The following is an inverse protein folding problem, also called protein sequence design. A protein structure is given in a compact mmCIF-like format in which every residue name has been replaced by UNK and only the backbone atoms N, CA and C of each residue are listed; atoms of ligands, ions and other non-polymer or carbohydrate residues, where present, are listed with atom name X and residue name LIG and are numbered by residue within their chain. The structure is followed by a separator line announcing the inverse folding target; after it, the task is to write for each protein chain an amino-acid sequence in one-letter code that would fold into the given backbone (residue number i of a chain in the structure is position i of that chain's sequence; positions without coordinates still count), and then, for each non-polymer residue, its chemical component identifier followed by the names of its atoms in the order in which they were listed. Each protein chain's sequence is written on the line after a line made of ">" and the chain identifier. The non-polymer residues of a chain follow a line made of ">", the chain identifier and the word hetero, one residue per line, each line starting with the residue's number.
data_IF_507255258076
#
_entry.id   IF_507255258076
#
_cell.length_a   1.000
_cell.length_b   1.000
_cell.length_c   1.000
_cell.angle_alpha   90.00
_cell.angle_beta   90.00
_cell.angle_gamma   90.00
#
_symmetry.space_group_name_H-M   'P 1'
#
loop_
_entity.id
_entity.type
_entity.pdbx_description
1 polymer ?
#
# COMPACT_ATOMS: atom_id res chain seq x y z
N UNK A 1 32.13 -2.48 -15.13
CA UNK A 1 31.94 -3.30 -14.12
C UNK A 1 30.53 -3.02 -13.46
N UNK A 2 29.44 -2.47 -13.45
CA UNK A 2 28.49 -1.57 -13.00
C UNK A 2 27.28 -2.32 -13.55
N UNK A 3 26.51 -3.59 -14.01
CA UNK A 3 25.72 -3.60 -14.48
C UNK A 3 25.28 -4.91 -13.87
N UNK A 4 26.05 -5.71 -12.86
CA UNK A 4 25.36 -6.77 -11.84
C UNK A 4 24.55 -6.00 -10.69
N UNK A 5 24.81 -4.82 -10.31
CA UNK A 5 23.49 -4.64 -8.70
C UNK A 5 22.44 -4.69 -9.53
N UNK A 6 22.06 -4.07 -10.45
CA UNK A 6 20.62 -3.44 -10.88
C UNK A 6 19.32 -4.92 -10.98
N UNK A 7 20.39 -5.45 -11.45
CA UNK A 7 19.80 -7.43 -12.25
C UNK A 7 19.53 -7.84 -11.00
N UNK A 8 20.21 -7.78 -10.18
CA UNK A 8 20.25 -8.57 -9.10
C UNK A 8 19.04 -7.67 -8.01
N UNK A 9 19.36 -6.38 -7.61
CA UNK A 9 18.17 -5.94 -6.75
C UNK A 9 16.68 -6.25 -7.24
N UNK A 10 16.55 -6.14 -8.70
CA UNK A 10 15.04 -5.94 -10.14
C UNK A 10 14.67 -7.85 -9.29
N UNK A 11 15.26 -8.71 -9.38
CA UNK A 11 14.91 -10.19 -8.89
C UNK A 11 14.05 -10.41 -7.38
N UNK A 12 15.47 -9.73 -6.83
CA UNK A 12 14.97 -10.03 -5.16
C UNK A 12 13.47 -8.94 -4.61
N UNK A 13 12.84 -8.38 -5.23
CA UNK A 13 11.29 -8.23 -4.75
C UNK A 13 10.48 -8.60 -5.38
N UNK A 14 10.76 -9.27 -6.54
CA UNK A 14 9.65 -9.89 -6.85
C UNK A 14 9.55 -11.27 -6.60
N UNK A 15 10.90 -12.00 -6.19
CA UNK A 15 11.04 -12.71 -5.50
C UNK A 15 10.11 -12.59 -4.16
N UNK A 16 10.64 -11.41 -3.41
CA UNK A 16 10.04 -11.55 -2.23
C UNK A 16 8.21 -11.23 -2.27
N UNK A 17 7.71 -10.71 -3.23
CA UNK A 17 6.67 -10.82 -3.43
C UNK A 17 6.15 -12.14 -3.22
N UNK A 18 6.64 -12.84 -4.76
CA UNK A 18 6.12 -14.03 -4.51
C UNK A 18 6.72 -15.24 -3.36
N UNK A 19 7.05 -14.98 -2.92
CA UNK A 19 8.15 -15.97 -1.56
C UNK A 19 6.78 -17.25 -1.41
N UNK A 20 5.73 -16.68 -0.88
CA UNK A 20 4.70 -17.79 -0.45
C UNK A 20 4.43 -18.74 -1.80
N UNK A 21 4.84 -18.55 -2.98
CA UNK A 21 4.45 -19.41 -3.88
C UNK A 21 4.65 -20.48 -3.85
N UNK A 22 3.81 -21.71 -3.73
CA UNK A 22 4.11 -22.83 -3.86
C UNK A 22 4.10 -23.68 -5.15
N UNK A 23 5.68 -23.99 -5.73
CA UNK A 23 5.50 -24.29 -7.27
C UNK A 23 5.39 -25.86 -6.93
N UNK A 24 5.37 -26.72 -6.12
CA UNK A 24 4.59 -28.21 -6.43
C UNK A 24 2.75 -28.10 -7.06
N UNK A 25 2.54 -27.06 -7.11
CA UNK A 25 1.41 -26.70 -7.39
C UNK A 25 0.84 -26.58 -8.85
N UNK A 26 1.96 -26.10 -9.27
CA UNK A 26 1.76 -25.68 -10.48
C UNK A 26 2.15 -26.62 -11.72
N UNK A 27 1.62 -26.48 -12.67
CA UNK A 27 1.20 -27.85 -13.60
C UNK A 27 0.01 -28.34 -13.42
N UNK A 28 -1.04 -28.48 -12.98
CA UNK A 28 -1.82 -29.44 -11.93
C UNK A 28 -3.22 -28.40 -11.94
N UNK A 29 -3.32 -26.95 -12.55
CA UNK A 29 -4.83 -26.18 -12.60
C UNK A 29 -4.62 -25.50 -13.56
N UNK A 30 -5.64 -25.40 -14.54
CA UNK A 30 -5.77 -23.99 -15.87
C UNK A 30 -5.52 -23.13 -15.08
N UNK A 31 -6.39 -22.34 -14.23
CA UNK A 31 -6.72 -21.58 -12.87
C UNK A 31 -5.28 -21.00 -12.67
N UNK A 32 -4.91 -21.91 -11.73
CA UNK A 32 -3.16 -21.17 -10.78
C UNK A 32 -2.51 -21.29 -12.47
N UNK A 33 -2.20 -22.13 -13.10
CA UNK A 33 -1.08 -22.19 -14.19
C UNK A 33 -1.36 -20.61 -15.09
N UNK A 34 -2.63 -20.34 -15.48
CA UNK A 34 -2.74 -19.08 -16.39
C UNK A 34 -2.55 -17.92 -15.58
N UNK A 35 -2.87 -18.03 -14.11
CA UNK A 35 -2.87 -16.87 -13.70
C UNK A 35 -1.36 -16.26 -12.95
N UNK A 36 -0.34 -16.94 -12.93
CA UNK A 36 1.31 -17.03 -13.05
C UNK A 36 1.76 -16.96 -14.05
N UNK A 37 1.46 -17.70 -15.13
CA UNK A 37 1.91 -17.36 -16.48
C UNK A 37 1.47 -15.70 -17.25
N UNK A 38 0.54 -15.34 -16.77
CA UNK A 38 -0.25 -13.97 -17.45
C UNK A 38 1.01 -12.88 -16.82
N UNK A 39 1.20 -12.98 -15.28
CA UNK A 39 1.82 -12.31 -14.31
C UNK A 39 3.00 -12.39 -15.00
N UNK A 40 3.62 -13.33 -15.01
CA UNK A 40 5.20 -14.00 -15.36
C UNK A 40 5.54 -12.83 -16.51
N UNK A 41 4.74 -13.40 -17.54
CA UNK A 41 5.14 -12.48 -18.61
C UNK A 41 4.45 -11.34 -18.93
N UNK A 42 4.03 -10.67 -17.99
CA UNK A 42 3.51 -9.44 -18.04
C UNK A 42 5.07 -8.18 -17.23
N UNK A 43 5.33 -9.38 -16.13
CA UNK A 43 6.73 -8.94 -15.55
C UNK A 43 7.62 -8.52 -17.16
N UNK A 44 8.32 -9.60 -17.79
CA UNK A 44 8.95 -10.11 -18.23
C UNK A 44 9.04 -8.93 -19.48
N UNK A 45 7.41 -9.52 -19.91
CA UNK A 45 7.58 -8.22 -21.02
C UNK A 45 8.09 -6.61 -20.74
N UNK A 46 7.48 -6.21 -19.90
CA UNK A 46 7.69 -5.14 -19.55
C UNK A 46 9.41 -4.89 -18.79
N UNK A 47 9.82 -5.42 -17.98
CA UNK A 47 11.30 -5.50 -17.73
C UNK A 47 12.63 -5.40 -19.21
N UNK A 48 11.56 -6.22 -19.83
CA UNK A 48 12.92 -6.43 -21.63
C UNK A 48 11.78 -5.53 -22.68
N UNK A 49 10.94 -4.69 -22.56
CA UNK A 49 10.26 -3.49 -23.39
C UNK A 49 10.14 -4.69 -24.38
N UNK A 50 9.39 -6.01 -24.54
CA UNK A 50 8.44 -6.90 -25.53
C UNK A 50 7.21 -6.79 -25.03
N UNK A 51 6.83 -6.16 -26.37
CA UNK A 51 5.14 -5.51 -26.32
C UNK A 51 4.11 -7.30 -26.97
N UNK A 52 4.84 -8.21 -27.23
CA UNK A 52 4.53 -9.33 -27.89
C UNK A 52 4.35 -10.31 -26.54
N UNK A 53 5.41 -10.16 -25.58
CA UNK A 53 4.62 -11.06 -24.19
C UNK A 53 3.90 -10.08 -23.38
N UNK A 54 3.56 -8.76 -23.31
CA UNK A 54 2.85 -8.10 -23.45
C UNK A 54 1.18 -8.56 -23.65
N UNK A 55 1.25 -8.10 -24.84
CA UNK A 55 0.04 -8.56 -25.42
C UNK A 55 -0.55 -10.47 -25.29
N UNK A 56 0.51 -11.30 -25.22
CA UNK A 56 0.32 -12.39 -24.65
C UNK A 56 -0.31 -12.61 -23.28
N UNK A 57 0.36 -11.74 -22.30
CA UNK A 57 0.10 -12.03 -20.68
C UNK A 57 -1.06 -11.80 -20.54
N UNK A 58 -1.88 -10.19 -21.13
CA UNK A 58 -3.48 -9.77 -21.69
C UNK A 58 -4.31 -11.04 -21.71
N UNK A 59 -3.56 -11.61 -22.63
CA UNK A 59 -4.53 -12.77 -23.61
C UNK A 59 -5.10 -13.71 -22.37
N UNK A 60 -3.64 -14.60 -21.96
CA UNK A 60 -3.74 -15.27 -20.85
C UNK A 60 -4.39 -14.78 -19.34
N UNK A 61 -4.28 -13.61 -19.57
CA UNK A 61 -5.33 -12.96 -18.34
C UNK A 61 -6.73 -13.00 -18.42
N UNK A 62 -6.88 -12.95 -19.27
CA UNK A 62 -8.52 -13.32 -19.69
C UNK A 62 -8.73 -14.39 -19.93
N UNK A 63 -8.43 -15.50 -20.38
CA UNK A 63 -8.31 -16.82 -19.61
C UNK A 63 -8.15 -17.63 -18.76
N UNK A 64 -7.53 -16.80 -17.75
CA UNK A 64 -7.59 -16.86 -16.04
C UNK A 64 -8.60 -16.57 -15.22
N UNK A 65 -9.50 -15.53 -15.99
CA UNK A 65 -10.41 -14.69 -15.38
C UNK A 65 -11.38 -15.35 -15.83
N UNK A 66 -12.04 -16.41 -16.74
CA UNK A 66 -12.52 -17.05 -17.19
C UNK A 66 -12.56 -18.40 -16.24
N UNK A 67 -11.91 -19.02 -15.73
CA UNK A 67 -11.56 -20.11 -15.08
C UNK A 67 -11.67 -19.26 -13.79
N UNK A 68 -11.59 -18.16 -13.10
CA UNK A 68 -11.32 -18.05 -12.02
C UNK A 68 -12.65 -17.58 -11.50
N UNK A 69 -13.93 -17.55 -12.59
CA UNK A 69 -15.18 -16.97 -12.39
C UNK A 69 -15.80 -18.75 -12.74
N UNK A 70 -15.58 -19.64 -13.11
CA UNK A 70 -16.15 -20.78 -13.12
C UNK A 70 -15.75 -21.62 -11.66
N UNK A 71 -14.45 -21.50 -11.54
CA UNK A 71 -14.33 -21.92 -10.09
C UNK A 71 -14.75 -21.15 -8.77
N UNK A 72 -14.91 -19.76 -8.89
CA UNK A 72 -15.83 -19.02 -7.53
C UNK A 72 -17.51 -19.41 -7.89
N UNK A 73 -17.92 -20.40 -9.29
CA UNK A 73 -19.16 -20.63 -8.76
C UNK A 73 -19.70 -22.26 -8.54
N UNK A 74 -18.20 -23.02 -8.83
CA UNK A 74 -17.96 -24.18 -8.66
C UNK A 74 -18.83 -24.49 -6.68
N UNK A 75 -19.56 -25.79 -6.62
CA UNK A 75 -19.99 -25.59 -5.32
C UNK A 75 -18.63 -25.72 -4.26
N UNK A 76 -17.52 -26.54 -4.90
CA UNK A 76 -16.49 -26.87 -3.48
C UNK A 76 -14.86 -25.78 -4.22
N UNK A 77 -15.20 -25.85 -5.51
CA UNK A 77 -13.51 -25.07 -6.02
C UNK A 77 -13.46 -23.76 -5.44
N UNK A 78 -14.30 -22.76 -5.09
CA UNK A 78 -14.64 -21.73 -5.02
C UNK A 78 -13.53 -21.73 -3.15
N UNK A 79 -13.45 -23.11 -2.59
CA UNK A 79 -12.88 -22.95 -1.31
C UNK A 79 -11.65 -23.28 -1.52
N UNK A 80 -10.93 -23.19 -2.89
CA UNK A 80 -9.74 -24.50 -2.83
C UNK A 80 -8.55 -23.55 -2.43
N UNK A 81 -7.56 -23.47 -2.08
CA UNK A 81 -6.57 -22.69 -2.08
C UNK A 81 -5.42 -22.26 -3.78
N UNK A 82 -5.56 -22.83 -3.76
CA UNK A 82 -5.29 -22.68 -5.74
C UNK A 82 -6.09 -21.60 -6.14
N UNK A 83 -7.52 -21.25 -5.48
CA UNK A 83 -8.57 -20.60 -6.44
C UNK A 83 -7.90 -19.18 -5.72
N UNK A 84 -8.03 -18.96 -4.14
CA UNK A 84 -7.40 -18.09 -3.53
C UNK A 84 -5.69 -17.51 -3.89
N UNK A 85 -5.01 -18.08 -4.16
CA UNK A 85 -3.95 -17.91 -5.25
C UNK A 85 -3.94 -17.52 -6.46
N UNK A 86 -4.53 -17.94 -7.08
CA UNK A 86 -5.09 -17.39 -8.93
C UNK A 86 -5.43 -16.04 -8.97
N UNK A 87 -6.46 -15.92 -8.05
CA UNK A 87 -7.25 -14.84 -7.43
C UNK A 87 -5.97 -13.57 -6.99
N UNK A 88 -5.27 -13.64 -6.00
CA UNK A 88 -4.12 -12.86 -5.84
C UNK A 88 -3.72 -12.57 -6.57
N UNK A 89 -2.71 -13.29 -7.46
CA UNK A 89 -1.86 -13.19 -8.59
C UNK A 89 -2.61 -12.74 -9.92
N UNK A 90 -3.90 -12.76 -10.27
CA UNK A 90 -4.49 -11.80 -10.87
C UNK A 90 -4.71 -10.23 -10.68
N UNK A 91 -4.95 -10.42 -9.20
CA UNK A 91 -5.26 -8.86 -8.43
C UNK A 91 -4.01 -8.49 -8.61
N UNK A 92 -2.79 -9.05 -8.13
CA UNK A 92 -1.54 -8.22 -8.50
C UNK A 92 -1.09 -7.89 -10.49
N UNK A 93 -1.77 -9.10 -11.33
CA UNK A 93 -1.62 -8.13 -12.44
C UNK A 93 -2.30 -7.00 -12.56
N UNK A 94 -3.06 -7.32 -12.33
CA UNK A 94 -4.18 -5.74 -12.25
C UNK A 94 -3.37 -4.69 -11.72
N UNK A 95 -2.76 -4.49 -10.84
CA UNK A 95 -1.69 -3.80 -10.21
C UNK A 95 -0.68 -2.97 -11.16
N UNK A 96 0.05 -4.33 -11.51
CA UNK A 96 1.21 -3.95 -12.56
C UNK A 96 0.53 -3.57 -14.07
N UNK A 97 -0.34 -4.22 -14.61
CA UNK A 97 -0.34 -4.05 -16.07
C UNK A 97 -1.75 -2.98 -16.35
N UNK A 98 -2.43 -3.42 -15.14
CA UNK A 98 -3.62 -2.39 -15.89
C UNK A 98 -4.54 -3.05 -16.36
N UNK A 99 -5.95 -2.09 -16.14
CA UNK A 99 -6.82 -2.58 -16.97
C UNK A 99 -7.39 -1.43 -17.95
N UNK A 100 -8.65 -1.58 -18.82
CA UNK A 100 -9.06 -0.07 -19.55
C UNK A 100 -10.00 0.69 -18.34
N UNK A 101 -9.99 0.18 -17.17
CA UNK A 101 -10.53 1.09 -16.12
C UNK A 101 -9.20 1.49 -15.07
N UNK A 102 -9.09 2.22 -14.46
CA UNK A 102 -7.47 2.47 -13.48
C UNK A 102 -7.95 1.62 -12.29
N UNK A 103 -9.42 1.37 -11.53
CA UNK A 103 -9.56 1.34 -10.27
C UNK A 103 -10.03 -0.62 -10.13
N UNK A 104 -10.31 -0.74 -11.14
CA UNK A 104 -10.63 -2.86 -11.14
C UNK A 104 -9.61 -3.37 -10.12
N UNK A 105 -8.51 -2.93 -10.00
CA UNK A 105 -7.72 -3.97 -8.97
C UNK A 105 -8.74 -3.90 -7.68
N UNK A 106 -8.87 -2.64 -7.22
CA UNK A 106 -9.66 -2.79 -6.32
C UNK A 106 -10.91 -3.27 -5.85
N UNK A 107 -11.68 -3.58 -6.97
CA UNK A 107 -12.81 -4.18 -7.59
C UNK A 107 -12.42 -5.74 -7.12
N UNK A 108 -11.25 -6.33 -7.63
CA UNK A 108 -10.77 -7.44 -7.51
C UNK A 108 -10.31 -7.65 -5.93
N UNK A 109 -9.48 -7.07 -5.23
CA UNK A 109 -8.86 -6.93 -3.68
C UNK A 109 -10.50 -6.96 -3.44
N UNK A 110 -11.58 -6.21 -3.03
CA UNK A 110 -12.98 -6.45 -2.62
C UNK A 110 -13.15 -7.90 -2.56
N UNK A 111 -13.06 -8.83 -4.07
CA UNK A 111 -13.52 -9.53 -4.30
C UNK A 111 -12.58 -11.00 -3.29
N UNK A 112 -11.33 -10.60 -3.72
CA UNK A 112 -10.33 -11.22 -3.05
C UNK A 112 -10.60 -11.08 -1.41
N UNK A 113 -11.02 -9.69 -0.46
CA UNK A 113 -11.66 -9.77 0.90
C UNK A 113 -12.98 -10.88 1.57
N UNK A 114 -14.20 -10.47 0.52
CA UNK A 114 -15.38 -11.66 0.32
C UNK A 114 -14.71 -12.87 0.57
N UNK A 115 -13.96 -13.78 -0.47
CA UNK A 115 -13.45 -15.03 -0.78
C UNK A 115 -12.48 -15.35 0.71
N UNK A 116 -11.28 -14.66 1.50
CA UNK A 116 -10.75 -14.58 2.78
C UNK A 116 -12.26 -14.77 3.74
N UNK A 117 -12.95 -13.84 3.54
CA UNK A 117 -13.85 -13.88 4.77
C UNK A 117 -14.87 -15.17 4.92
N UNK A 118 -15.40 -15.28 3.51
CA UNK A 118 -16.40 -16.46 3.24
C UNK A 118 -15.87 -17.94 3.66
N UNK A 119 -14.37 -17.90 3.90
CA UNK A 119 -13.49 -19.08 4.40
C UNK A 119 -13.19 -19.27 5.45
N UNK A 120 -13.37 -18.19 6.14
CA UNK A 120 -13.10 -17.77 7.44
C UNK A 120 -11.74 -17.94 8.17
N UNK A 121 -11.35 -17.30 9.19
CA UNK A 121 -10.21 -16.93 10.01
C UNK A 121 -9.07 -18.83 10.25
N UNK A 122 -9.88 -19.65 10.86
CA UNK A 122 -9.52 -20.93 10.36
C UNK A 122 -8.44 -21.64 9.04
N UNK A 123 -9.44 -21.30 8.29
CA UNK A 123 -9.02 -21.28 6.92
C UNK A 123 -7.04 -21.36 6.73
N UNK A 124 -6.97 -19.69 7.49
CA UNK A 124 -5.83 -19.03 7.36
C UNK A 124 -5.08 -19.15 8.75
N UNK A 125 -5.33 -19.88 9.59
CA UNK A 125 -4.71 -20.34 10.69
C UNK A 125 -3.00 -20.84 10.48
N UNK A 126 -3.17 -21.58 9.55
CA UNK A 126 -1.19 -22.18 8.77
C UNK A 126 -0.99 -22.27 7.53
N UNK A 127 -0.21 -22.48 7.51
CA UNK A 127 0.71 -23.24 6.34
C UNK A 127 0.35 -22.19 5.01
N UNK A 128 -0.09 -22.08 4.01
CA UNK A 128 0.02 -21.65 2.57
C UNK A 128 -1.17 -20.27 2.97
N UNK A 129 -2.46 -20.74 3.00
CA UNK A 129 -3.42 -20.16 3.29
C UNK A 129 -3.13 -18.71 3.73
N UNK A 130 -2.56 -19.34 5.16
CA UNK A 130 -1.89 -18.06 6.30
C UNK A 130 -1.28 -17.05 5.30
N UNK A 131 0.32 -17.55 4.47
CA UNK A 131 1.08 -17.03 3.64
C UNK A 131 0.19 -16.01 2.68
N UNK A 132 -0.89 -16.30 2.07
CA UNK A 132 -1.56 -15.88 1.37
C UNK A 132 -2.16 -14.43 1.94
N UNK A 133 -2.74 -14.68 2.99
CA UNK A 133 -3.41 -13.97 3.81
C UNK A 133 -2.44 -12.49 4.61
N UNK A 134 -1.35 -12.98 4.79
CA UNK A 134 -0.19 -12.04 5.28
C UNK A 134 0.60 -11.33 3.90
N UNK A 135 0.32 -11.61 2.86
CA UNK A 135 0.71 -11.37 1.70
C UNK A 135 0.37 -10.47 1.09
N UNK A 136 -1.03 -10.25 1.07
CA UNK A 136 -2.72 -9.89 0.38
C UNK A 136 -2.78 -9.27 1.31
N UNK A 137 -2.85 -8.92 2.73
CA UNK A 137 -3.58 -8.18 3.77
C UNK A 137 -2.95 -6.64 3.48
N UNK A 138 -2.27 -5.77 3.08
CA UNK A 138 -2.04 -4.49 2.90
C UNK A 138 -2.34 -3.60 1.33
N UNK A 139 -2.41 -5.02 0.54
CA UNK A 139 -3.36 -4.71 -0.08
C UNK A 139 -5.00 -4.10 -0.07
N UNK A 140 -5.47 -5.36 0.60
CA UNK A 140 -6.98 -5.45 1.26
C UNK A 140 -7.21 -4.29 2.13
N UNK A 141 -6.11 -3.71 3.64
CA UNK A 141 -5.98 -2.44 4.16
C UNK A 141 -6.08 -1.50 3.21
N UNK A 142 -5.48 -1.45 2.05
CA UNK A 142 -5.13 0.08 1.47
C UNK A 142 -6.70 0.43 0.50
N UNK A 143 -6.85 -1.14 -0.24
CA UNK A 143 -8.84 -0.91 -0.84
C UNK A 143 -9.44 -0.76 0.05
N UNK A 144 -9.19 -0.75 0.91
CA UNK A 144 -10.87 -0.43 2.24
C UNK A 144 -10.29 1.06 2.58
N UNK A 145 -8.93 1.63 2.93
CA UNK A 145 -9.09 2.92 3.18
C UNK A 145 -9.35 4.20 2.04
N UNK A 146 -9.03 3.74 0.82
CA UNK A 146 -9.21 4.47 -0.13
C UNK A 146 -11.00 4.16 -0.82
N UNK A 147 -11.07 3.20 -0.80
CA UNK A 147 -12.76 2.89 -1.22
C UNK A 147 -13.56 1.85 -0.52
N UNK A 148 -14.15 2.43 1.20
CA UNK A 148 -14.78 1.81 1.65
C UNK A 148 -15.61 1.04 1.52
N UNK A 149 -15.58 -0.17 2.10
CA UNK A 149 -17.32 -0.68 1.73
C UNK A 149 -18.52 0.24 2.56
N UNK A 150 -19.25 -0.80 3.35
CA UNK A 150 -20.49 -0.34 3.86
C UNK A 150 -19.96 -1.10 5.13
N UNK A 151 -19.32 -2.08 5.10
CA UNK A 151 -19.20 -2.39 6.59
C UNK A 151 -17.55 -2.55 6.73
N UNK A 152 -17.10 -2.93 8.25
CA UNK A 152 -15.86 -2.25 8.32
C UNK A 152 -14.72 -3.55 7.75
N UNK A 153 -13.62 -3.32 7.27
CA UNK A 153 -12.29 -4.66 6.91
C UNK A 153 -12.59 -5.45 7.67
N UNK A 154 -13.02 -7.03 7.35
CA UNK A 154 -13.11 -8.09 8.20
C UNK A 154 -11.40 -8.16 9.10
N UNK A 155 -10.32 -7.95 8.45
CA UNK A 155 -9.56 -8.12 9.16
C UNK A 155 -9.34 -7.00 10.52
N UNK A 156 -10.13 -5.97 10.86
CA UNK A 156 -10.02 -5.06 12.10
C UNK A 156 -10.99 -5.95 13.21
N UNK A 157 -11.33 -7.04 12.79
CA UNK A 157 -12.70 -7.68 13.29
C UNK A 157 -11.82 -8.55 14.37
N UNK A 158 -12.46 -8.90 15.97
CA UNK A 158 -11.64 -9.43 16.51
C UNK A 158 -10.63 -10.80 15.98
N UNK A 159 -12.34 -11.52 15.30
CA UNK A 159 -11.55 -12.95 15.03
C UNK A 159 -10.79 -13.25 14.35
N UNK A 160 -10.33 -12.18 13.69
CA UNK A 160 -8.49 -12.00 12.57
C UNK A 160 -7.85 -12.01 13.39
N UNK A 161 -7.63 -11.51 14.44
CA UNK A 161 -6.52 -10.92 15.47
C UNK A 161 -5.34 -11.82 15.01
N UNK A 162 -5.68 -13.32 15.73
CA UNK A 162 -4.47 -13.92 15.43
C UNK A 162 -3.71 -14.69 14.60
N UNK A 163 -4.48 -14.10 12.97
CA UNK A 163 -4.07 -15.14 11.33
C UNK A 163 -3.15 -13.80 10.90
N UNK A 164 -3.52 -12.50 11.34
CA UNK A 164 -3.01 -11.80 10.43
C UNK A 164 -1.94 -10.86 10.88
N UNK A 165 -1.14 -11.62 12.01
CA UNK A 165 0.39 -11.68 12.34
C UNK A 165 1.08 -12.86 11.87
N UNK A 166 1.74 -12.87 11.34
CA UNK A 166 2.80 -13.94 10.81
C UNK A 166 3.62 -14.28 12.16
N UNK A 167 3.77 -13.42 13.51
CA UNK A 167 4.11 -14.12 14.74
C UNK A 167 5.63 -14.77 14.58
N UNK A 168 6.24 -15.12 13.66
CA UNK A 168 7.75 -15.59 14.06
C UNK A 168 7.51 -16.78 12.64
N UNK A 169 6.44 -17.48 12.20
CA UNK A 169 6.33 -18.11 12.13
C UNK A 169 7.45 -18.32 10.17
N UNK A 170 7.38 -17.47 9.81
CA UNK A 170 8.56 -16.71 8.89
C UNK A 170 7.48 -17.50 7.45
N UNK A 171 6.35 -17.13 7.18
CA UNK A 171 5.66 -17.50 6.25
C UNK A 171 5.53 -16.65 4.58
N UNK A 172 6.04 -15.45 4.85
CA UNK A 172 6.30 -14.66 4.05
C UNK A 172 7.95 -13.91 3.94
N UNK A 173 8.41 -14.40 4.70
CA UNK A 173 9.90 -13.83 5.19
C UNK A 173 10.97 -15.06 4.99
N UNK A 174 12.28 -15.10 4.77
CA UNK A 174 13.23 -15.86 4.94
C UNK A 174 13.60 -16.46 5.84
N UNK A 175 13.73 -18.19 6.14
CA UNK A 175 14.06 -18.81 7.02
C UNK A 175 15.11 -18.25 8.09
N UNK A 176 16.02 -17.34 7.66
CA UNK A 176 16.80 -16.62 8.98
C UNK A 176 16.64 -15.38 9.28
N UNK A 177 15.01 -14.91 8.55
CA UNK A 177 14.86 -13.49 9.20
C UNK A 177 14.72 -13.07 10.40
N UNK A 178 15.21 -12.20 10.84
CA UNK A 178 15.08 -11.89 12.73
C UNK A 178 13.74 -11.94 13.21
N UNK A 179 13.39 -12.62 14.69
CA UNK A 179 12.27 -12.53 14.82
C UNK A 179 11.64 -11.15 14.97
N UNK A 180 12.32 -10.28 15.79
CA UNK A 180 11.92 -8.57 15.80
C UNK A 180 11.78 -8.11 14.49
N UNK A 181 11.91 -8.16 13.13
CA UNK A 181 12.02 -7.58 12.13
C UNK A 181 10.41 -8.16 11.71
N UNK A 182 10.13 -9.22 11.49
CA UNK A 182 8.52 -9.87 11.16
C UNK A 182 7.87 -9.02 12.69
N UNK A 183 8.17 -8.68 14.13
CA UNK A 183 7.34 -8.18 14.62
C UNK A 183 6.78 -7.13 14.32
N UNK A 184 8.19 -5.63 13.80
CA UNK A 184 7.81 -4.28 13.41
C UNK A 184 7.00 -4.70 12.00
N UNK A 185 7.46 -5.70 10.78
CA UNK A 185 6.35 -5.34 10.13
C UNK A 185 4.99 -5.94 10.22
N UNK A 186 4.55 -7.07 11.06
CA UNK A 186 3.72 -7.17 11.88
C UNK A 186 2.82 -6.16 12.57
N UNK A 187 3.12 -5.60 13.30
CA UNK A 187 2.90 -4.46 14.35
C UNK A 187 2.51 -2.99 13.16
N UNK A 188 3.65 -2.76 12.12
CA UNK A 188 3.29 -1.88 11.29
C UNK A 188 1.67 -1.80 10.55
N UNK A 189 1.58 -3.21 9.86
CA UNK A 189 0.60 -3.58 9.33
C UNK A 189 -0.77 -3.47 10.34
N UNK A 190 -0.95 -3.95 11.28
CA UNK A 190 -1.79 -4.20 12.21
C UNK A 190 -2.15 -2.37 12.78
N UNK A 191 -1.31 -1.46 12.70
CA UNK A 191 -1.66 -0.06 13.21
C UNK A 191 -2.36 0.18 11.94
N UNK A 192 -1.59 0.23 10.64
CA UNK A 192 -2.05 0.31 9.52
C UNK A 192 -4.12 -0.14 9.44
N UNK A 193 -4.38 -0.71 9.58
CA UNK A 193 -5.74 -1.60 9.32
C UNK A 193 -6.43 -0.69 10.99
N UNK A 194 -5.89 -0.45 11.56
CA UNK A 194 -6.31 0.51 12.54
C UNK A 194 -6.84 1.81 11.90
N UNK A 195 -6.18 2.49 10.90
CA UNK A 195 -6.25 3.87 10.65
C UNK A 195 -7.19 3.79 9.41
N UNK A 196 -8.27 2.87 9.03
CA UNK A 196 -9.34 2.58 8.09
C UNK A 196 -10.33 3.72 8.69
N UNK A 197 -10.90 3.26 10.12
CA UNK A 197 -12.32 3.84 10.33
C UNK A 197 -11.76 5.28 11.02
N UNK A 198 -10.59 5.54 11.09
CA UNK A 198 -10.06 6.85 11.81
C UNK A 198 -10.07 8.08 9.81
N UNK A 199 -9.30 7.68 9.01
CA UNK A 199 -9.84 8.27 8.15
C UNK A 199 -10.49 8.49 7.66
N UNK A 200 -11.83 7.45 7.05
CA UNK A 200 -13.62 7.62 6.84
C UNK A 200 -13.79 8.76 7.85
N UNK A 201 -13.67 8.38 8.89
CA UNK A 201 -14.12 9.67 10.02
C UNK A 201 -13.54 10.99 9.65
N UNK A 202 -12.31 11.33 9.65
CA UNK A 202 -11.83 12.58 9.27
C UNK A 202 -12.44 13.09 8.16
N UNK A 203 -12.55 11.98 6.90
CA UNK A 203 -13.07 12.78 5.35
C UNK A 203 -14.55 13.17 5.62
N UNK A 204 -15.10 12.20 6.16
CA UNK A 204 -16.57 12.88 6.39
C UNK A 204 -16.70 14.05 7.62
N UNK A 205 -15.94 14.08 8.52
CA UNK A 205 -15.68 15.81 9.26
C UNK A 205 -15.26 16.86 8.33
N UNK A 206 -14.61 16.51 7.52
CA UNK A 206 -13.85 17.45 6.29
C UNK A 206 -15.22 18.10 5.64
N UNK A 207 -15.70 16.94 4.77
CA UNK A 207 -16.86 17.13 3.74
C UNK A 207 -18.06 18.23 4.25
N UNK A 208 -18.05 17.64 5.88
CA UNK A 208 -19.23 18.53 6.64
C UNK A 208 -18.97 19.68 7.01
N UNK A 209 -17.40 19.91 7.07
CA UNK A 209 -16.67 21.30 7.50
C UNK A 209 -16.73 22.02 6.29
N UNK A 210 -16.54 21.73 4.92
CA UNK A 210 -16.75 22.50 4.14
C UNK A 210 -18.24 22.72 3.53
N UNK A 211 -18.78 21.85 4.00
CA UNK A 211 -20.11 22.14 3.46
C UNK A 211 -21.07 22.94 4.81
N UNK A 212 -20.70 23.32 5.81
CA UNK A 212 -21.12 23.81 6.60
C UNK A 212 -21.73 23.28 7.73
N UNK A 213 -22.12 21.91 7.33
CA UNK A 213 -22.79 20.84 8.09
C UNK A 213 -22.45 20.51 9.45
N UNK A 214 -23.33 20.97 10.17
CA UNK A 214 -22.72 20.50 11.95
C UNK A 214 -22.66 18.96 12.34
N UNK A 215 -21.55 18.53 13.03
CA UNK A 215 -21.41 17.21 13.45
C UNK A 215 -21.88 17.27 14.82
N UNK A 216 -22.13 16.36 15.49
CA UNK A 216 -22.47 16.30 16.84
C UNK A 216 -20.52 16.39 17.82
N UNK A 217 -20.95 16.78 19.01
CA UNK A 217 -19.60 17.35 19.40
C UNK A 217 -18.82 16.10 20.01
N UNK A 218 -19.65 15.11 20.04
CA UNK A 218 -18.99 13.56 20.59
C UNK A 218 -18.86 12.69 19.56
N UNK A 219 -19.58 12.73 18.31
CA UNK A 219 -18.85 11.95 17.28
C UNK A 219 -17.57 12.71 17.01
N UNK A 220 -17.12 14.11 16.87
CA UNK A 220 -16.20 14.83 17.06
C UNK A 220 -14.56 14.12 18.00
N UNK A 221 -15.33 14.54 19.31
CA UNK A 221 -14.43 13.80 20.48
C UNK A 221 -14.25 12.32 20.24
N UNK A 222 -15.29 11.71 19.70
CA UNK A 222 -15.00 9.93 19.56
C UNK A 222 -13.48 10.09 18.46
N UNK A 223 -14.23 10.74 17.11
CA UNK A 223 -12.74 10.04 16.77
C UNK A 223 -11.47 11.25 17.12
N UNK A 224 -11.51 12.15 17.43
CA UNK A 224 -10.26 12.79 17.95
C UNK A 224 -9.69 11.56 19.17
N UNK A 225 -10.25 10.89 19.86
CA UNK A 225 -10.04 10.32 21.10
C UNK A 225 -9.17 9.02 20.33
N UNK A 226 -10.25 8.24 19.45
CA UNK A 226 -9.16 7.42 18.24
C UNK A 226 -7.66 7.63 17.60
N UNK A 227 -7.42 9.14 16.94
CA UNK A 227 -6.38 9.29 16.10
C UNK A 227 -5.72 9.99 17.37
N UNK A 228 -6.36 10.03 18.64
CA UNK A 228 -4.61 10.13 19.81
C UNK A 228 -4.48 9.20 20.30
N UNK A 229 -5.08 7.80 20.16
CA UNK A 229 -4.48 6.91 20.88
C UNK A 229 -3.96 5.85 19.95
N UNK A 230 -4.27 6.15 18.48
CA UNK A 230 -3.55 5.41 17.03
C UNK A 230 -1.75 6.41 17.06
N UNK A 231 -1.93 7.52 16.97
CA UNK A 231 -0.84 8.57 17.33
C UNK A 231 0.21 7.37 18.02
N UNK A 232 -0.04 7.36 19.39
CA UNK A 232 0.71 7.02 20.50
C UNK A 232 1.28 5.43 20.00
N UNK A 233 0.14 4.82 19.28
CA UNK A 233 0.56 3.25 19.20
C UNK A 233 1.59 3.47 18.09
N UNK A 234 1.27 4.07 16.79
CA UNK A 234 2.36 4.48 16.00
C UNK A 234 3.50 4.93 16.35
N UNK A 235 4.17 6.37 16.85
CA UNK A 235 4.78 6.51 17.89
C UNK A 235 5.71 5.40 18.04
N UNK A 236 4.88 4.61 19.65
CA UNK A 236 5.89 3.52 20.05
C UNK A 236 6.22 2.32 19.39
N UNK A 237 5.46 2.30 18.30
CA UNK A 237 6.01 1.33 17.04
C UNK A 237 6.95 2.01 16.06
N UNK A 238 7.15 3.14 16.18
CA UNK A 238 8.60 4.00 15.34
C UNK A 238 9.68 3.23 16.51
N UNK A 239 10.07 3.46 17.80
CA UNK A 239 10.64 3.32 18.81
C UNK A 239 10.97 1.97 18.84
N UNK A 240 9.94 1.28 18.49
CA UNK A 240 10.40 -0.40 18.11
C UNK A 240 10.70 -0.73 16.38
N UNK A 241 10.89 0.12 15.80
CA UNK A 241 11.21 -0.24 14.52
C UNK A 241 12.67 0.75 14.20
N UNK A 242 12.92 1.48 15.49
CA UNK A 242 13.94 2.71 15.54
C UNK A 242 14.92 2.13 16.32
N UNK A 243 14.90 0.94 17.34
CA UNK A 243 15.94 0.19 17.93
C UNK A 243 16.46 -1.12 17.28
N UNK A 244 15.62 -1.31 15.60
CA UNK A 244 16.64 -2.43 15.24
C UNK A 244 17.13 -1.36 14.60
N UNK A 245 18.80 -2.32 14.28
CA UNK A 245 19.58 -2.22 13.42
C UNK A 245 19.63 -2.08 11.98
N UNK A 246 18.48 -1.26 11.09
CA UNK A 246 18.01 -0.92 10.00
C UNK A 246 19.29 0.09 9.75
N UNK A 247 19.85 -0.03 8.70
CA UNK A 247 21.23 1.10 8.49
C UNK A 247 20.06 2.39 7.96
N UNK A 248 20.36 3.10 9.03
CA UNK A 248 19.37 4.75 8.97
C UNK A 248 19.77 5.48 7.18
N UNK A 249 18.50 6.08 6.62
CA UNK A 249 18.70 6.92 5.45
C UNK A 249 20.03 8.41 5.24
N UNK A 250 20.17 7.69 4.80
CA UNK A 250 21.80 8.49 4.52
C UNK A 250 21.22 10.40 3.23
N UNK A 251 21.93 11.31 3.61
CA UNK A 251 21.87 12.76 3.03
C UNK A 251 22.64 12.19 2.07
N UNK A 252 21.87 12.20 0.35
CA UNK A 252 22.74 12.16 -0.61
C UNK A 252 22.44 13.28 -1.33
N UNK A 253 23.19 13.58 -3.15
CA UNK A 253 22.43 14.23 -3.73
C UNK A 253 21.38 13.50 -4.93
N UNK A 254 20.58 14.18 -5.31
CA UNK A 254 19.56 13.89 -6.39
C UNK A 254 20.12 13.11 -7.20
N UNK A 255 19.75 12.23 -7.94
CA UNK A 255 20.09 11.99 -9.09
C UNK A 255 20.45 12.55 -10.34
N UNK A 256 18.71 13.39 -10.63
CA UNK A 256 19.12 14.51 -11.38
C UNK A 256 18.91 16.12 -10.42
N UNK A 257 19.39 16.76 -10.51
CA UNK A 257 19.55 17.73 -9.59
C UNK A 257 18.40 18.91 -10.01
N UNK A 258 18.64 19.16 -11.90
CA UNK A 258 17.36 20.13 -12.47
C UNK A 258 15.91 19.67 -12.00
N UNK A 259 15.98 18.58 -11.90
CA UNK A 259 14.40 18.63 -11.95
C UNK A 259 13.97 17.83 -10.59
N UNK A 260 15.26 17.81 -9.82
CA UNK A 260 14.70 17.62 -8.07
C UNK A 260 13.95 18.75 -7.60
N UNK A 261 12.56 18.37 -6.55
CA UNK A 261 12.88 19.80 -5.53
C UNK A 261 13.75 20.01 -4.17
N UNK A 262 14.47 19.05 -4.27
CA UNK A 262 15.61 19.63 -3.12
C UNK A 262 16.66 19.52 -3.55
N UNK A 263 17.46 19.61 -2.58
CA UNK A 263 19.12 20.10 -2.96
C UNK A 263 19.74 18.64 -2.21
N UNK A 264 19.29 18.13 -1.73
CA UNK A 264 19.61 16.45 -0.76
C UNK A 264 18.20 15.40 -0.71
N UNK A 265 18.52 14.35 -1.24
CA UNK A 265 17.71 13.26 -1.06
C UNK A 265 17.71 12.36 -0.39
N UNK A 266 16.69 11.49 0.37
CA UNK A 266 17.80 10.28 1.25
C UNK A 266 17.44 9.19 0.78
N UNK A 267 18.47 8.71 0.66
CA UNK A 267 18.76 6.99 -0.21
C UNK A 267 18.63 6.53 1.43
N UNK A 268 18.04 5.65 0.85
CA UNK A 268 17.64 3.85 1.86
C UNK A 268 18.52 2.97 1.50
N UNK A 269 19.30 2.84 2.02
CA UNK A 269 19.75 1.21 1.69
C UNK A 269 19.42 -0.14 1.71
N UNK A 270 17.89 -0.11 2.83
CA UNK A 270 17.22 -1.14 2.45
C UNK A 270 15.54 -0.65 1.95
N UNK A 271 15.04 -1.01 0.88
CA UNK A 271 13.70 -0.37 0.13
C UNK A 271 12.87 -1.29 1.23
N UNK A 272 12.59 -1.97 1.77
CA UNK A 272 11.83 -2.37 2.69
C UNK A 272 11.41 -1.63 3.87
N UNK A 273 12.68 -1.09 4.69
CA UNK A 273 12.99 -0.37 5.90
C UNK A 273 12.71 0.91 5.34
N UNK A 274 12.94 1.37 4.17
CA UNK A 274 12.15 2.70 3.44
C UNK A 274 10.85 2.68 3.52
N UNK A 275 10.20 1.59 2.71
CA UNK A 275 8.65 1.82 2.99
C UNK A 275 8.19 1.66 3.78
N UNK A 276 8.52 0.90 5.14
CA UNK A 276 8.15 1.19 6.14
C UNK A 276 8.33 2.52 7.46
N UNK A 277 9.05 3.34 6.91
CA UNK A 277 9.32 4.61 7.32
C UNK A 277 8.48 5.59 6.49
N UNK A 278 8.17 4.95 5.18
CA UNK A 278 7.37 6.21 4.28
C UNK A 278 5.90 6.10 4.40
N UNK A 279 5.72 4.63 5.20
CA UNK A 279 4.20 4.32 5.22
C UNK A 279 3.82 5.10 6.79
N UNK A 280 4.62 5.09 7.89
CA UNK A 280 4.87 5.41 8.96
C UNK A 280 4.60 7.09 9.30
N UNK A 281 5.44 7.76 8.18
CA UNK A 281 4.88 9.46 8.22
C UNK A 281 3.87 9.68 7.47
N UNK A 282 3.07 8.64 5.98
CA UNK A 282 2.12 9.13 6.15
C UNK A 282 1.12 8.58 6.88
N UNK A 283 1.05 7.64 7.41
CA UNK A 283 0.52 7.46 8.68
C UNK A 283 0.01 8.25 10.13
N UNK A 284 1.33 8.80 9.86
CA UNK A 284 1.51 10.20 11.00
C UNK A 284 0.96 11.52 10.34
N UNK A 285 0.60 12.06 8.95
CA UNK A 285 0.05 12.43 8.51
C UNK A 285 -1.20 12.74 8.35
N UNK A 286 -2.02 11.39 7.91
CA UNK A 286 -3.33 11.11 8.34
C UNK A 286 -3.90 11.64 9.75
N UNK A 287 -2.98 11.48 10.71
CA UNK A 287 -3.82 11.39 12.43
C UNK A 287 -3.35 12.93 12.56
N UNK A 288 -2.06 13.56 12.27
CA UNK A 288 -1.97 14.96 12.43
C UNK A 288 -2.96 15.56 11.88
N UNK A 289 -3.41 15.41 10.84
CA UNK A 289 -4.83 16.44 10.11
C UNK A 289 -5.98 15.89 10.90
N UNK A 290 -6.44 14.70 11.08
CA UNK A 290 -7.63 14.51 11.85
C UNK A 290 -7.69 15.32 13.21
N UNK A 291 -6.43 15.05 13.86
CA UNK A 291 -6.55 16.40 14.74
C UNK A 291 -6.86 17.52 15.00
N UNK A 292 -6.33 17.91 13.77
CA UNK A 292 -6.04 19.59 12.82
C UNK A 292 -8.04 19.56 13.18
N UNK A 293 -8.70 18.79 12.00
CA UNK A 293 -10.12 18.46 11.75
C UNK A 293 -11.11 18.68 13.12
N UNK A 294 -10.73 17.80 13.33
CA UNK A 294 -10.96 18.14 15.19
C UNK A 294 -11.38 19.16 16.16
N UNK A 295 -10.30 20.15 16.01
CA UNK A 295 -9.98 21.06 16.74
C UNK A 295 -9.31 20.61 18.17
N UNK A 296 -8.41 19.68 18.03
CA UNK A 296 -7.53 19.18 18.83
C UNK A 296 -5.69 19.44 18.37
N UNK A 297 -5.83 20.09 18.16
CA UNK A 297 -4.11 19.57 17.13
C UNK A 297 -2.99 19.80 18.57
N UNK A 298 -2.18 19.11 17.79
CA UNK A 298 -0.87 18.62 19.17
C UNK A 298 0.18 19.78 18.85
N UNK A 299 0.56 19.91 19.91
CA UNK A 299 1.68 21.38 19.75
C UNK A 299 2.96 20.76 18.96
N UNK A 300 3.07 21.81 17.89
CA UNK A 300 3.94 21.75 16.46
C UNK A 300 3.22 21.24 14.92
N UNK A 301 2.52 20.57 15.42
CA UNK A 301 1.40 19.90 14.33
C UNK A 301 1.96 20.42 12.97
N UNK A 302 1.60 21.83 12.48
CA UNK A 302 2.32 21.89 11.27
C UNK A 302 4.01 22.01 11.19
N UNK A 303 4.52 22.00 12.39
CA UNK A 303 6.21 21.85 11.89
C UNK A 303 6.49 19.89 11.36
N UNK A 304 5.80 19.54 12.40
CA UNK A 304 5.46 17.82 11.72
C UNK A 304 5.30 17.41 10.74
N UNK A 305 3.86 18.12 10.03
CA UNK A 305 3.33 18.08 9.15
C UNK A 305 4.27 17.85 7.79
N UNK A 306 4.81 19.16 7.88
CA UNK A 306 6.11 19.53 6.80
C UNK A 306 6.72 18.75 6.97
N UNK A 307 7.69 18.42 8.36
CA UNK A 307 8.61 17.52 8.38
C UNK A 307 8.34 16.59 7.52
N UNK A 308 7.03 15.50 7.96
CA UNK A 308 6.83 13.94 7.54
C UNK A 308 6.34 14.03 5.51
N UNK A 309 5.99 15.07 5.33
CA UNK A 309 6.15 15.37 3.56
C UNK A 309 7.23 15.80 3.14
N UNK A 310 8.37 16.55 3.51
CA UNK A 310 9.68 16.62 3.03
C UNK A 310 10.47 15.16 3.29
N UNK A 311 10.34 14.31 4.23
CA UNK A 311 10.51 12.72 4.47
C UNK A 311 10.30 12.44 3.49
N UNK A 312 8.96 12.12 3.19
CA UNK A 312 8.04 11.41 2.34
C UNK A 312 8.74 11.38 0.85
N UNK A 313 8.66 12.90 0.41
CA UNK A 313 9.11 13.44 -0.81
C UNK A 313 10.79 13.25 -1.11
N UNK A 314 11.57 13.19 -0.36
CA UNK A 314 12.97 13.19 -0.05
C UNK A 314 13.56 11.90 -0.14
N UNK A 315 12.52 10.69 -0.47
CA UNK A 315 12.61 9.20 0.00
C UNK A 315 12.14 8.77 -1.33
N UNK A 316 11.22 9.32 -2.38
CA UNK A 316 10.99 8.68 -3.83
C UNK A 316 11.93 8.10 -4.33
N UNK A 317 12.90 8.98 -4.65
CA UNK A 317 14.08 8.55 -5.86
C UNK A 317 14.66 6.95 -5.36
N UNK A 318 14.93 7.13 -4.01
CA UNK A 318 15.30 5.64 -3.12
C UNK A 318 14.43 4.70 -3.26
N UNK A 319 13.34 4.94 -2.72
CA UNK A 319 12.35 3.50 -2.49
C UNK A 319 11.50 3.54 -3.30
N UNK A 320 11.11 4.41 -4.49
CA UNK A 320 10.63 3.97 -6.12
C UNK A 320 11.47 3.48 -7.44
N UNK A 321 13.18 3.20 -6.54
CA UNK A 321 13.93 2.39 -7.34
C UNK A 321 13.44 0.99 -8.25
N UNK A 322 12.98 0.90 -9.28
CA UNK A 322 13.60 -0.59 -9.49
C UNK A 322 11.59 -1.14 -10.05
N UNK A 323 11.43 -2.06 -10.66
CA UNK A 323 10.31 -2.61 -10.95
C UNK A 323 8.69 -2.89 -9.96
N UNK A 324 9.13 -3.06 -8.29
CA UNK A 324 8.86 -3.01 -6.90
C UNK A 324 8.37 -1.51 -6.57
N UNK A 325 9.26 -0.22 -7.27
CA UNK A 325 9.62 0.57 -6.66
C UNK A 325 7.76 1.64 -6.51
N UNK A 326 7.43 1.57 -7.34
CA UNK A 326 5.82 2.30 -7.69
C UNK A 326 4.81 1.46 -6.74
N UNK A 327 5.02 0.00 -6.46
CA UNK A 327 3.95 -0.64 -5.02
C UNK A 327 4.79 -0.20 -3.87
N UNK A 328 6.17 0.30 -3.63
CA UNK A 328 6.67 0.41 -2.11
C UNK A 328 6.49 1.44 -1.58
N UNK A 329 6.20 2.39 -2.20
CA UNK A 329 5.68 3.85 -2.29
C UNK A 329 4.64 4.18 -2.57
N UNK A 330 3.51 3.22 -2.99
CA UNK A 330 2.01 3.67 -4.11
C UNK A 330 1.17 3.98 -2.49
N UNK A 331 0.69 3.49 -1.25
CA UNK A 331 0.12 4.44 -0.15
C UNK A 331 0.70 5.82 0.04
N UNK A 332 2.10 6.09 0.31
CA UNK A 332 2.82 7.16 1.01
C UNK A 332 2.76 8.59 -0.31
N UNK A 333 3.04 7.94 -1.04
CA UNK A 333 2.53 8.98 -2.33
C UNK A 333 1.30 9.61 -2.48
N UNK A 334 0.15 8.85 -2.65
CA UNK A 334 -1.42 9.14 -2.40
C UNK A 334 -1.50 9.53 -1.00
N UNK A 335 -0.99 9.73 -0.09
CA UNK A 335 -1.31 10.33 1.43
C UNK A 335 -0.32 11.95 1.20
N UNK A 336 0.80 11.61 1.23
CA UNK A 336 1.39 13.18 0.87
C UNK A 336 1.13 14.38 -0.25
N UNK A 337 0.47 13.27 -1.27
CA UNK A 337 -0.30 14.76 -2.64
C UNK A 337 -1.42 15.83 -1.67
N UNK A 338 -2.34 14.94 -0.77
CA UNK A 338 -3.09 15.92 -0.51
C UNK A 338 -2.38 16.86 0.42
N UNK A 339 -1.37 17.05 1.22
CA UNK A 339 -0.55 17.41 1.73
C UNK A 339 0.69 18.95 0.87
N UNK A 340 0.25 18.14 0.14
CA UNK A 340 1.58 19.11 -0.99
C UNK A 340 1.01 20.19 -1.39
N UNK A 341 1.71 21.06 -1.59
CA UNK A 341 2.03 22.18 -2.70
C UNK A 341 1.38 21.81 -3.95
N UNK A 342 1.15 23.00 -4.77
CA UNK A 342 0.77 22.88 -6.25
C UNK A 342 2.12 22.30 -6.99
N UNK A 343 3.32 23.11 -6.39
CA UNK A 343 4.47 22.70 -6.84
C UNK A 343 5.29 21.29 -6.68
N UNK A 344 4.70 20.49 -5.62
CA UNK A 344 5.07 19.36 -5.66
C UNK A 344 3.68 18.27 -5.36
N UNK A 345 2.50 18.74 -5.70
CA UNK A 345 1.89 17.73 -6.83
C UNK A 345 2.52 17.88 -8.38
N UNK A 346 2.50 18.81 -8.82
CA UNK A 346 2.65 18.67 -10.34
C UNK A 346 4.21 17.79 -10.61
N UNK A 347 5.56 17.78 -9.41
CA UNK A 347 6.52 16.76 -9.18
C UNK A 347 6.14 15.84 -9.31
N UNK A 348 5.10 15.42 -8.40
CA UNK A 348 4.53 14.03 -8.15
C UNK A 348 4.00 13.79 -9.38
N UNK A 349 3.19 14.54 -9.85
CA UNK A 349 2.91 13.99 -11.26
C UNK A 349 3.71 13.30 -12.56
N UNK A 350 4.55 14.46 -12.56
CA UNK A 350 5.84 14.06 -13.32
C UNK A 350 6.30 12.96 -12.85
N UNK A 351 6.58 12.27 -12.05
CA UNK A 351 7.04 11.15 -11.19
C UNK A 351 5.84 9.93 -11.52
N UNK A 352 4.71 9.99 -11.39
CA UNK A 352 3.55 9.18 -11.31
C UNK A 352 3.41 8.46 -13.27
N UNK A 353 3.87 9.93 -14.08
CA UNK A 353 3.97 9.14 -15.46
C UNK A 353 5.63 8.69 -15.78
N UNK A 354 5.92 8.36 -15.24
CA UNK A 354 7.04 7.12 -15.16
C UNK A 354 6.68 6.31 -14.94
N UNK A 355 6.17 6.05 -13.36
CA UNK A 355 5.72 4.66 -12.47
C UNK A 355 4.62 4.30 -13.36
N UNK A 356 3.61 5.03 -13.68
CA UNK A 356 2.79 4.52 -14.56
C UNK A 356 2.76 3.04 -15.24
N UNK A 357 3.96 3.51 -16.38
CA UNK A 357 4.91 2.49 -16.85
C UNK A 357 4.75 1.08 -16.66
N UNK A 358 5.60 0.46 -15.68
CA UNK A 358 5.53 -0.30 -14.63
C UNK A 358 4.99 -0.73 -13.47
N UNK A 359 4.05 0.39 -13.25
CA UNK A 359 2.97 -0.09 -12.09
C UNK A 359 1.32 1.03 -12.55
N UNK A 360 0.31 0.49 -13.03
CA UNK A 360 -0.69 0.99 -13.30
C UNK A 360 -1.25 1.55 -12.22
N UNK A 361 -1.46 1.35 -11.18
CA UNK A 361 -2.03 1.54 -9.76
C UNK A 361 -2.09 2.98 -9.32
N UNK A 362 -0.87 3.39 -9.79
CA UNK A 362 -0.45 4.70 -9.40
C UNK A 362 -0.65 5.67 -10.66
N UNK A 363 -1.37 5.30 -11.84
CA UNK A 363 -1.97 6.26 -12.80
C UNK A 363 -2.42 7.64 -11.80
N UNK A 364 -1.60 8.51 -13.04
CA UNK A 364 -1.72 9.92 -12.59
C UNK A 364 -3.14 10.79 -12.70
N UNK A 365 -4.15 9.74 -13.57
CA UNK A 365 -5.41 10.04 -14.00
C UNK A 365 -6.60 9.92 -12.37
N UNK A 366 -5.83 9.16 -11.78
CA UNK A 366 -6.82 8.78 -10.23
C UNK A 366 -6.38 9.53 -8.88
N UNK A 367 -5.56 10.85 -9.63
CA UNK A 367 -5.21 11.62 -8.76
C UNK A 367 -6.10 13.20 -8.59
N UNK A 368 -6.26 13.70 -7.73
CA UNK A 368 -6.77 15.02 -8.49
C UNK A 368 -5.76 16.33 -9.22
N UNK A 369 -6.66 17.15 -10.00
CA UNK A 369 -5.78 17.91 -10.30
C UNK A 369 -4.72 18.92 -9.55
N UNK A 370 -3.95 19.39 -9.83
CA UNK A 370 -2.96 19.69 -8.87
C UNK A 370 -3.69 21.51 -8.64
N UNK A 371 -2.70 21.84 -7.48
CA UNK A 371 -3.51 23.15 -6.72
C UNK A 371 -2.66 24.49 -7.60
N UNK A 372 -3.66 25.36 -7.11
CA UNK A 372 -2.74 26.22 -8.54
C UNK A 372 -1.67 26.92 -7.06
N UNK A 373 -0.93 27.98 -7.48
CA UNK A 373 0.42 28.29 -6.88
C UNK A 373 0.06 29.50 -5.92
N UNK A 374 -0.93 29.89 -6.10
CA UNK A 374 -1.55 31.05 -5.03
C UNK A 374 -2.28 30.54 -4.40
N UNK A 375 -3.23 28.94 -4.29
CA UNK A 375 -3.83 28.37 -3.15
C UNK A 375 -2.86 28.03 -2.32
N UNK A 376 -2.75 28.81 -1.14
CA UNK A 376 -2.48 28.42 0.30
C UNK A 376 -3.33 27.24 0.66
N UNK A 377 -2.68 26.23 1.33
CA UNK A 377 -3.74 25.45 1.63
C UNK A 377 -4.80 25.82 2.55
N UNK A 378 -5.85 25.77 2.45
CA UNK A 378 -7.04 26.50 2.62
C UNK A 378 -7.22 26.07 4.15
N UNK A 379 -6.72 27.09 4.73
CA UNK A 379 -7.17 26.55 6.82
C UNK A 379 -8.28 28.08 6.61
N UNK A 380 -9.19 27.54 7.03
CA UNK A 380 -10.39 28.59 7.15
C UNK A 380 -10.12 28.38 8.67
N UNK A 381 -9.35 28.74 9.18
CA UNK A 381 -9.46 28.66 10.83
C UNK A 381 -10.70 29.51 11.28
N UNK A 382 -12.42 29.02 11.13
CA UNK A 382 -12.76 29.51 12.08
C UNK A 382 -12.73 29.69 13.49
N UNK A 383 -12.21 31.00 14.05
CA UNK A 383 -12.51 31.16 15.45
C UNK A 383 -13.87 31.22 15.89
N UNK A 384 -13.86 30.29 16.94
CA UNK A 384 -15.16 30.28 17.28
C UNK A 384 -14.87 31.13 18.56
N UNK A 385 -15.75 32.60 18.35
CA UNK A 385 -16.00 33.11 19.41
C UNK A 385 -16.86 32.51 20.87
#
# INVERSE_FOLDING_TARGET
>A
MIESSTNYTRSTDVFILLSWLNIDRLGKRALLDGAICSFALHLTGKANSNADLVAKSRAIYGLALNELQAALQHSTEWKASETLCAAILLCYFELFAGTTVPDTWIQHAKGIGTLMEQRGPAAHAEGWDAAMLLSCRGILTISDMFYPGKDQLFLSRPAWRHVTSDGGRRLIYAPDAPIEHIRVGDGFLANLAQLTPILHGAYLLREANKAGIFVEPDKISALAHLATVEHARLARWFDDFDALEFPRPVEVMPTDPANSLFETVLEHKLAVAGSLLMGYWASMLILEETLVECGTPRANSEISIRYFVNQILRSVESVGRGTMGPYRIGFAIRIVYEFATGREQRWIASMLDRFSQGYAAIDKKTYPKPKDDDTQPTRVVQSAA
#
